data_IF_884704058049
#
_entry.id   IF_884704058049
#
_cell.length_a   1.000
_cell.length_b   1.000
_cell.length_c   1.000
_cell.angle_alpha   90.00
_cell.angle_beta   90.00
_cell.angle_gamma   90.00
#
_symmetry.space_group_name_H-M   'P 1'
#
loop_
_entity.id
_entity.type
_entity.pdbx_description
1 polymer ?
#
# COMPACT_ATOMS: atom_id res chain seq x y z
N UNK A 1 8.78 -38.40 -1.99
CA UNK A 1 9.12 -37.03 -2.99
C UNK A 1 8.32 -35.40 -2.00
N UNK A 2 9.74 -35.15 -1.99
CA UNK A 2 10.04 -33.59 -1.28
C UNK A 2 9.82 -33.01 -2.14
N UNK A 3 8.83 -32.30 -2.76
CA UNK A 3 8.66 -31.33 -4.26
C UNK A 3 8.64 -29.87 -3.36
N UNK A 4 10.71 -29.31 -3.65
CA UNK A 4 11.00 -28.58 -3.46
C UNK A 4 10.31 -27.23 -4.40
N UNK A 5 9.50 -26.48 -3.33
CA UNK A 5 8.52 -25.49 -3.99
C UNK A 5 9.61 -24.44 -4.54
N UNK A 6 9.93 -24.58 -5.78
CA UNK A 6 11.28 -23.06 -6.61
C UNK A 6 10.40 -21.85 -6.36
N UNK A 7 10.88 -20.83 -5.63
CA UNK A 7 10.25 -19.88 -5.54
C UNK A 7 10.70 -19.07 -7.32
N UNK A 8 9.40 -18.70 -7.72
CA UNK A 8 9.36 -17.69 -8.94
C UNK A 8 10.33 -16.59 -8.48
N UNK A 9 11.84 -16.61 -8.84
CA UNK A 9 12.15 -14.99 -8.80
C UNK A 9 11.98 -13.95 -10.10
N UNK A 10 11.77 -12.85 -9.47
CA UNK A 10 11.51 -12.10 -9.92
C UNK A 10 12.55 -11.25 -10.94
N UNK A 11 12.61 -10.42 -11.66
CA UNK A 11 13.89 -9.72 -12.01
C UNK A 11 14.80 -8.78 -11.29
N UNK A 12 13.91 -8.20 -10.86
CA UNK A 12 14.62 -7.64 -9.55
C UNK A 12 14.68 -8.08 -8.12
N UNK A 13 15.84 -8.02 -7.24
CA UNK A 13 15.75 -9.11 -6.12
C UNK A 13 14.86 -7.85 -5.34
N UNK A 14 14.18 -9.01 -4.32
CA UNK A 14 13.02 -8.13 -3.41
C UNK A 14 13.72 -7.49 -2.00
N UNK A 15 14.70 -7.66 -1.62
CA UNK A 15 15.30 -7.02 -0.69
C UNK A 15 15.98 -5.55 -1.63
N UNK A 16 15.99 -5.36 -3.04
CA UNK A 16 16.01 -3.90 -3.42
C UNK A 16 14.90 -2.92 -3.54
N UNK A 17 13.38 -4.10 -3.56
CA UNK A 17 12.09 -3.22 -3.87
C UNK A 17 12.08 -3.15 -2.27
N UNK A 18 12.07 -3.85 -1.57
CA UNK A 18 12.11 -3.62 -0.48
C UNK A 18 12.51 -1.95 0.48
N UNK A 19 13.89 -1.99 -0.13
CA UNK A 19 14.80 -1.18 0.34
C UNK A 19 14.15 0.43 -0.42
N UNK A 20 14.02 0.12 -1.69
CA UNK A 20 13.20 1.50 -2.49
C UNK A 20 11.41 1.48 -1.89
N UNK A 21 10.83 1.13 -1.41
CA UNK A 21 9.85 1.13 -1.32
C UNK A 21 9.53 1.18 0.37
N UNK A 22 10.40 1.05 1.21
CA UNK A 22 10.88 1.83 2.42
C UNK A 22 11.37 3.31 2.70
N UNK A 23 12.51 3.35 1.88
CA UNK A 23 12.92 4.43 1.62
C UNK A 23 11.70 5.65 1.25
N UNK A 24 11.43 5.01 -0.25
CA UNK A 24 10.40 6.61 -1.08
C UNK A 24 9.35 6.47 0.00
N UNK A 25 8.59 5.59 0.64
CA UNK A 25 7.58 5.68 1.84
C UNK A 25 7.81 6.45 2.77
N UNK A 26 9.13 6.50 3.74
CA UNK A 26 9.62 7.53 4.58
C UNK A 26 9.87 8.73 4.12
N UNK A 27 10.50 8.98 2.79
CA UNK A 27 10.50 10.07 2.44
C UNK A 27 9.53 10.94 1.86
N UNK A 28 8.42 9.94 1.30
CA UNK A 28 7.59 10.69 0.91
C UNK A 28 6.37 11.25 1.61
N UNK A 29 6.38 10.27 2.66
CA UNK A 29 5.42 11.03 4.13
C UNK A 29 6.05 12.12 4.69
N UNK A 30 7.42 12.07 4.80
CA UNK A 30 8.10 13.22 5.66
C UNK A 30 7.84 14.15 4.68
N UNK A 31 7.88 14.10 3.74
CA UNK A 31 8.09 15.36 2.78
C UNK A 31 6.41 16.27 3.05
N UNK A 32 5.30 15.67 2.81
CA UNK A 32 4.26 16.00 3.66
C UNK A 32 4.45 17.31 5.28
N UNK A 33 5.75 16.85 5.64
CA UNK A 33 5.37 17.89 7.02
C UNK A 33 5.96 19.75 6.37
N UNK A 34 6.79 19.43 5.06
CA UNK A 34 7.26 20.58 4.23
C UNK A 34 5.80 21.66 4.92
N UNK A 35 4.25 20.97 4.71
CA UNK A 35 3.23 21.93 5.05
C UNK A 35 3.39 22.72 6.13
N UNK A 36 3.92 22.06 7.06
CA UNK A 36 3.83 22.66 8.42
C UNK A 36 4.97 23.75 8.11
N UNK A 37 6.24 23.34 8.05
CA UNK A 37 7.08 24.40 7.77
C UNK A 37 7.14 25.26 6.98
N UNK A 38 6.51 25.37 6.03
CA UNK A 38 5.81 26.93 4.52
C UNK A 38 4.81 27.41 4.51
N UNK A 39 3.87 26.81 6.29
CA UNK A 39 2.37 27.08 5.96
C UNK A 39 1.44 27.05 4.83
N UNK A 40 1.73 25.57 3.97
CA UNK A 40 0.96 25.56 3.03
C UNK A 40 0.14 24.25 3.06
N UNK A 41 -0.39 23.97 2.12
CA UNK A 41 -1.10 22.31 2.16
C UNK A 41 -0.73 21.55 0.89
N UNK A 42 0.58 21.90 -0.38
CA UNK A 42 0.62 21.83 -1.86
C UNK A 42 1.32 20.59 -1.11
N UNK A 43 1.85 20.06 -0.54
CA UNK A 43 3.15 19.05 -0.49
C UNK A 43 1.97 17.71 -0.09
N UNK A 44 0.94 18.11 0.49
CA UNK A 44 -0.15 16.78 1.09
C UNK A 44 -0.07 15.51 0.01
N UNK A 45 -0.11 15.98 -1.55
CA UNK A 45 0.28 14.78 -2.30
C UNK A 45 1.73 14.24 -2.47
N UNK A 46 2.81 14.14 -1.44
CA UNK A 46 3.95 13.26 -1.42
C UNK A 46 3.62 12.08 -0.07
N UNK A 47 2.47 12.79 0.61
CA UNK A 47 1.90 11.29 1.37
C UNK A 47 1.30 9.95 0.96
N UNK A 48 0.57 10.77 -0.34
CA UNK A 48 -0.11 9.51 -1.57
C UNK A 48 0.91 8.76 -2.38
N UNK A 49 2.34 9.87 -2.70
CA UNK A 49 3.58 9.25 -3.39
C UNK A 49 4.22 7.86 -2.84
N UNK A 50 4.56 8.54 -1.06
CA UNK A 50 4.77 7.59 -0.71
C UNK A 50 3.82 6.49 -0.14
N UNK A 51 2.81 6.34 0.02
CA UNK A 51 1.87 5.10 -0.46
C UNK A 51 1.81 4.39 -1.49
N UNK A 52 2.40 4.54 -2.65
CA UNK A 52 2.33 3.92 -3.77
C UNK A 52 3.81 3.12 -3.98
N UNK A 53 5.35 3.78 -3.20
CA UNK A 53 6.15 3.17 -2.72
C UNK A 53 6.53 1.60 -2.03
N UNK A 54 5.41 2.20 -0.91
CA UNK A 54 5.12 1.02 0.11
C UNK A 54 4.14 0.05 -0.06
N UNK A 55 3.35 0.34 -1.50
CA UNK A 55 2.55 -0.61 -2.32
C UNK A 55 3.34 -1.51 -3.17
N UNK A 56 4.40 -0.58 -3.63
CA UNK A 56 5.16 -1.88 -4.88
C UNK A 56 6.00 -2.70 -3.99
N UNK A 57 6.54 -2.26 -2.48
CA UNK A 57 7.33 -3.41 -1.78
C UNK A 57 6.34 -4.30 -1.64
N UNK A 58 5.20 -3.99 -1.14
CA UNK A 58 4.42 -4.80 -0.47
C UNK A 58 4.17 -6.07 -1.40
N UNK A 59 3.69 -5.67 -2.88
CA UNK A 59 3.30 -6.59 -3.53
C UNK A 59 4.33 -7.05 -3.93
N UNK A 60 5.71 -6.73 -3.85
CA UNK A 60 6.97 -8.11 -3.80
C UNK A 60 6.59 -9.10 -3.00
N UNK A 61 6.90 -8.62 -1.45
CA UNK A 61 6.20 -9.39 -0.04
C UNK A 61 5.22 -10.72 -0.49
N UNK A 62 4.22 -10.13 -1.23
CA UNK A 62 2.86 -11.05 -1.54
C UNK A 62 3.16 -12.04 -2.21
N UNK A 63 3.79 -11.64 -3.30
CA UNK A 63 4.33 -12.49 -4.74
C UNK A 63 5.55 -13.66 -3.57
N UNK A 64 5.91 -12.93 -2.65
CA UNK A 64 7.17 -14.31 -2.42
C UNK A 64 6.22 -15.03 -0.85
N UNK A 65 5.10 -14.25 -0.36
CA UNK A 65 4.41 -15.25 0.46
C UNK A 65 3.12 -16.40 0.12
N UNK A 66 2.88 -16.01 -1.25
CA UNK A 66 2.09 -16.71 -2.18
C UNK A 66 2.46 -17.68 -2.57
N UNK A 67 3.79 -17.16 -3.33
CA UNK A 67 4.56 -18.36 -4.36
C UNK A 67 4.63 -19.98 -3.49
N UNK A 68 4.72 -19.82 -1.84
CA UNK A 68 4.90 -20.98 -1.40
C UNK A 68 2.94 -21.83 -1.40
N UNK A 69 2.24 -21.66 -2.24
CA UNK A 69 0.96 -22.07 -2.66
C UNK A 69 -0.15 -21.91 -1.68
N UNK A 70 -0.18 -20.67 -1.27
CA UNK A 70 -1.71 -19.78 -0.22
C UNK A 70 -2.63 -19.61 -1.59
N UNK A 71 -3.16 -19.99 -2.33
CA UNK A 71 -3.52 -19.48 -3.31
C UNK A 71 -4.90 -18.70 -3.53
N UNK A 72 -5.99 -18.65 -2.54
CA UNK A 72 -7.05 -18.32 -1.95
C UNK A 72 -6.77 -16.89 -0.59
N UNK A 73 -5.74 -17.05 -0.26
CA UNK A 73 -4.88 -16.15 1.53
C UNK A 73 -4.42 -15.34 0.61
N UNK A 74 -4.28 -14.61 -0.44
CA UNK A 74 -4.08 -13.43 -1.12
C UNK A 74 -4.54 -12.08 -0.31
N UNK A 75 -6.04 -12.61 -0.49
CA UNK A 75 -6.74 -11.32 -0.13
C UNK A 75 -6.57 -11.11 1.28
N UNK A 76 -6.94 -12.58 2.18
CA UNK A 76 -6.55 -12.25 3.72
C UNK A 76 -5.60 -12.06 4.49
N UNK A 77 -4.29 -12.08 3.57
CA UNK A 77 -2.99 -11.40 4.03
C UNK A 77 -2.95 -10.14 3.73
N UNK A 78 -3.47 -9.28 2.57
CA UNK A 78 -3.68 -8.19 2.32
C UNK A 78 -4.49 -7.23 3.18
N UNK A 79 -5.87 -8.06 3.92
CA UNK A 79 -6.50 -7.26 4.70
C UNK A 79 -6.66 -7.42 6.21
N UNK A 80 -5.18 -8.48 6.20
CA UNK A 80 -4.08 -8.61 7.81
C UNK A 80 -3.83 -7.72 8.05
N UNK A 81 -2.94 -6.93 6.45
CA UNK A 81 -1.59 -6.38 6.58
C UNK A 81 -2.43 -4.99 7.26
N UNK A 82 -3.39 -4.73 6.54
CA UNK A 82 -4.43 -3.42 6.99
C UNK A 82 -4.81 -3.13 7.77
N UNK A 83 -4.99 -4.26 8.47
CA UNK A 83 -5.86 -4.51 9.81
C UNK A 83 -4.62 -3.87 10.99
N UNK A 84 -3.80 -5.11 11.00
CA UNK A 84 -2.32 -4.19 11.72
C UNK A 84 -2.36 -3.14 11.28
N UNK A 85 -1.66 -2.71 10.05
CA UNK A 85 -1.18 -1.29 9.81
C UNK A 85 -2.18 -0.32 10.40
N UNK A 86 -3.26 -0.33 10.48
CA UNK A 86 -4.24 0.65 11.15
C UNK A 86 -3.93 0.80 12.94
N UNK A 87 -3.79 -0.60 13.13
CA UNK A 87 -3.33 -0.59 14.58
C UNK A 87 -1.94 0.13 14.68
N UNK A 88 -1.22 -0.20 13.53
CA UNK A 88 0.60 0.56 14.24
C UNK A 88 0.07 2.24 13.90
N UNK A 89 -0.42 2.17 13.19
CA UNK A 89 -0.40 3.93 12.38
C UNK A 89 -1.14 4.45 13.85
N UNK A 90 -2.35 4.14 13.85
CA UNK A 90 -3.20 5.29 15.06
C UNK A 90 -2.30 5.40 16.62
N UNK A 91 -1.57 4.12 16.99
CA UNK A 91 -0.67 3.75 18.04
C UNK A 91 0.36 5.12 17.67
N UNK A 92 0.91 5.18 16.49
CA UNK A 92 2.54 5.65 16.14
C UNK A 92 2.40 7.52 15.95
N UNK A 93 0.95 7.95 15.55
CA UNK A 93 0.22 9.16 15.22
C UNK A 93 0.24 9.70 16.54
N UNK A 94 0.44 9.34 17.92
CA UNK A 94 1.03 10.44 18.98
C UNK A 94 2.27 10.70 19.24
N UNK A 95 3.03 9.98 18.39
CA UNK A 95 4.41 10.24 18.87
C UNK A 95 4.68 11.91 17.71
N UNK A 96 4.01 12.32 17.08
CA UNK A 96 3.96 14.01 16.67
C UNK A 96 5.14 13.18 15.19
N UNK A 97 6.24 14.14 14.96
CA UNK A 97 7.35 14.39 14.07
C UNK A 97 7.51 12.68 13.44
N UNK A 98 7.91 11.99 15.13
CA UNK A 98 8.62 10.77 14.59
C UNK A 98 7.48 9.76 14.27
N UNK A 99 5.88 10.02 14.14
CA UNK A 99 5.01 9.27 13.80
C UNK A 99 5.09 8.02 12.75
N UNK A 100 5.54 8.65 11.56
CA UNK A 100 5.96 7.40 9.99
C UNK A 100 7.18 6.33 10.81
N UNK A 101 8.35 6.66 11.34
CA UNK A 101 9.13 5.89 11.49
C UNK A 101 8.83 5.00 12.58
N UNK A 102 7.88 5.47 14.27
CA UNK A 102 7.08 4.56 14.98
C UNK A 102 6.13 4.09 14.24
N UNK A 103 5.40 4.14 13.35
CA UNK A 103 4.59 3.38 12.73
C UNK A 103 4.96 2.38 11.48
N UNK A 104 6.07 2.24 11.40
CA UNK A 104 7.09 1.10 10.66
C UNK A 104 7.72 0.17 11.48
N UNK A 105 8.36 0.87 12.75
CA UNK A 105 8.75 -0.22 13.65
C UNK A 105 7.47 -0.73 14.54
N UNK A 106 6.01 -0.21 14.89
CA UNK A 106 5.11 -1.18 15.15
C UNK A 106 4.29 -1.74 14.17
N UNK A 107 4.16 -1.69 13.14
CA UNK A 107 3.96 -2.54 12.09
C UNK A 107 4.64 -4.09 11.91
N UNK A 108 6.07 -4.11 12.52
CA UNK A 108 6.83 -5.05 12.06
C UNK A 108 6.79 -5.76 13.20
N UNK A 109 6.48 -5.12 14.85
CA UNK A 109 6.37 -6.03 15.80
C UNK A 109 4.90 -6.64 16.04
N UNK A 110 3.93 -5.64 15.37
CA UNK A 110 2.70 -6.40 14.92
C UNK A 110 2.47 -7.73 14.30
N UNK A 111 3.24 -7.32 13.11
CA UNK A 111 2.93 -8.32 11.82
C UNK A 111 4.23 -9.46 12.31
N UNK A 112 5.25 -9.51 12.90
CA UNK A 112 5.85 -10.17 13.63
C UNK A 112 5.48 -11.31 14.83
N UNK A 113 4.35 -10.77 15.69
CA UNK A 113 3.56 -11.57 16.45
C UNK A 113 2.43 -12.25 15.57
N UNK A 114 1.72 -11.53 14.56
CA UNK A 114 0.73 -12.18 14.09
C UNK A 114 1.24 -13.31 13.39
N UNK A 115 2.48 -12.72 12.64
CA UNK A 115 3.14 -13.94 11.56
C UNK A 115 3.58 -15.58 12.45
N UNK A 116 4.06 -15.02 13.82
CA UNK A 116 4.32 -16.36 14.80
C UNK A 116 3.03 -17.02 14.70
N UNK A 117 2.18 -16.49 15.34
CA UNK A 117 1.30 -16.79 15.62
C UNK A 117 0.49 -17.77 14.81
N UNK A 118 0.42 -16.99 13.10
CA UNK A 118 -0.53 -17.96 11.78
C UNK A 118 1.04 -19.30 11.69
N UNK A 119 2.13 -19.25 12.20
CA UNK A 119 3.47 -20.39 11.92
C UNK A 119 3.51 -21.35 12.80
N UNK A 120 3.41 -20.67 14.50
CA UNK A 120 3.46 -21.90 14.77
C UNK A 120 2.46 -22.40 15.83
N UNK A 121 1.28 -21.18 15.76
CA UNK A 121 -0.20 -21.48 16.60
C UNK A 121 -0.88 -22.06 15.41
N UNK A 122 -1.68 -21.80 14.31
CA UNK A 122 -2.00 -21.83 13.25
C UNK A 122 -1.53 -23.27 12.21
N UNK A 123 -0.28 -23.45 12.87
CA UNK A 123 0.60 -24.58 11.84
C UNK A 123 0.50 -24.36 10.59
N UNK A 124 0.62 -23.58 9.63
CA UNK A 124 0.60 -22.74 8.52
C UNK A 124 2.09 -23.72 7.89
N UNK A 125 3.41 -23.51 8.74
CA UNK A 125 4.18 -24.04 8.35
C UNK A 125 5.05 -23.55 7.52
N UNK A 126 4.81 -21.91 6.90
CA UNK A 126 5.32 -21.73 5.84
C UNK A 126 6.76 -20.83 6.28
N UNK A 127 8.09 -21.05 5.41
CA UNK A 127 9.33 -20.99 5.68
C UNK A 127 9.27 -19.24 6.05
N UNK A 128 8.53 -18.35 5.18
CA UNK A 128 8.38 -16.77 5.12
C UNK A 128 7.57 -16.22 5.72
N UNK A 129 6.82 -17.09 6.38
CA UNK A 129 5.81 -16.89 7.17
C UNK A 129 5.71 -15.28 7.91
N UNK A 130 6.53 -15.41 9.11
CA UNK A 130 6.56 -14.57 10.02
C UNK A 130 7.43 -12.93 9.48
N UNK A 131 8.30 -13.11 8.31
CA UNK A 131 8.76 -12.22 7.83
C UNK A 131 7.95 -11.16 6.59
N UNK A 132 7.03 -12.20 5.97
CA UNK A 132 6.19 -11.86 4.83
C UNK A 132 5.28 -11.09 5.45
N UNK A 133 4.68 -11.67 6.78
CA UNK A 133 3.55 -10.73 7.17
C UNK A 133 3.73 -9.75 7.81
N UNK A 134 5.16 -9.39 8.83
CA UNK A 134 5.62 -8.44 9.34
C UNK A 134 5.75 -7.37 8.33
N UNK A 135 6.63 -7.80 7.13
CA UNK A 135 6.66 -6.84 6.18
C UNK A 135 5.30 -5.90 5.34
N UNK A 136 4.30 -7.18 4.88
CA UNK A 136 2.89 -6.79 4.93
C UNK A 136 2.25 -5.71 6.11
N UNK A 137 2.64 -5.79 7.27
CA UNK A 137 2.11 -5.15 8.05
C UNK A 137 2.83 -3.49 8.30
N UNK A 138 3.50 -3.41 8.40
CA UNK A 138 4.35 -2.58 8.00
C UNK A 138 4.39 -1.31 7.11
N UNK A 139 4.11 -2.43 5.25
CA UNK A 139 3.42 -1.22 4.46
C UNK A 139 1.92 -1.09 4.68
N UNK A 140 1.57 -1.71 5.46
CA UNK A 140 -0.27 -1.54 5.73
C UNK A 140 0.53 -0.14 6.18
N UNK A 141 0.74 -0.25 7.60
CA UNK A 141 1.23 1.09 8.14
C UNK A 141 1.48 2.22 7.74
N UNK A 142 2.35 2.44 6.69
CA UNK A 142 2.78 3.48 5.86
C UNK A 142 1.86 3.73 4.95
N UNK A 143 1.35 3.05 4.60
CA UNK A 143 0.04 3.47 3.27
C UNK A 143 -1.11 4.08 4.10
N UNK A 144 -1.47 3.36 5.30
CA UNK A 144 -2.14 3.99 5.93
C UNK A 144 -2.30 5.47 6.35
N UNK A 145 -0.63 5.79 6.59
CA UNK A 145 -0.64 7.03 7.35
C UNK A 145 -0.60 7.63 6.45
N UNK A 146 0.78 7.08 5.11
CA UNK A 146 0.82 7.97 3.68
C UNK A 146 -0.94 8.84 3.13
N UNK A 147 -1.76 7.75 2.74
CA UNK A 147 -3.05 8.11 2.51
C UNK A 147 -3.74 9.43 3.39
N UNK A 148 -3.22 8.67 4.78
CA UNK A 148 -3.88 9.99 5.85
C UNK A 148 -3.00 11.02 5.99
N UNK A 149 -1.90 11.39 5.44
CA UNK A 149 -1.23 12.53 5.20
C UNK A 149 -1.46 13.17 4.28
N UNK A 150 -2.29 12.42 3.00
CA UNK A 150 -2.42 13.35 2.08
C UNK A 150 -3.72 14.11 1.89
N UNK A 151 -4.92 13.51 2.38
CA UNK A 151 -6.00 13.93 3.00
C UNK A 151 -5.64 14.81 3.72
N UNK A 152 -5.08 14.79 5.23
CA UNK A 152 -5.41 15.72 5.86
C UNK A 152 -4.03 16.43 6.32
N UNK A 153 -3.77 16.75 5.54
CA UNK A 153 -1.99 17.59 4.78
C UNK A 153 -1.16 17.14 6.23
N UNK A 154 -1.28 16.25 6.99
CA UNK A 154 -0.39 16.13 8.18
C UNK A 154 -0.51 14.56 8.70
N UNK A 155 0.50 13.85 9.12
CA UNK A 155 0.42 12.79 9.66
C UNK A 155 0.31 12.17 11.03
N UNK A 156 0.29 13.45 12.16
CA UNK A 156 0.28 13.78 13.41
C UNK A 156 -1.58 13.56 14.10
N UNK A 157 -1.73 13.20 15.14
CA UNK A 157 -2.80 12.44 15.58
C UNK A 157 -3.99 13.90 15.87
N UNK A 158 -3.51 14.78 15.97
CA UNK A 158 -4.89 16.06 16.04
C UNK A 158 -5.10 16.11 14.76
N UNK A 159 -4.61 16.53 13.39
CA UNK A 159 -5.26 17.05 12.25
C UNK A 159 -6.18 15.64 11.31
N UNK A 160 -6.13 14.54 12.31
CA UNK A 160 -6.67 12.96 11.76
C UNK A 160 -7.65 12.75 12.83
N UNK A 161 -7.99 13.34 13.83
CA UNK A 161 -9.43 13.31 15.03
C UNK A 161 -10.22 14.31 15.19
N UNK A 162 -9.51 15.43 14.72
CA UNK A 162 -10.09 17.06 14.80
C UNK A 162 -10.42 17.80 13.90
N UNK A 163 -11.08 18.03 13.28
CA UNK A 163 -11.98 19.10 12.30
C UNK A 163 -12.62 20.83 12.93
N UNK A 164 -12.22 21.71 12.72
CA UNK A 164 -12.94 22.90 12.98
C UNK A 164 -14.02 23.31 12.27
N UNK A 165 -14.87 23.37 12.68
CA UNK A 165 -16.15 22.83 11.67
C UNK A 165 -16.77 24.76 12.34
N UNK A 166 -17.23 25.04 11.34
CA UNK A 166 -18.06 26.88 11.97
C UNK A 166 -19.73 26.25 11.97
N UNK A 167 -20.12 26.65 13.24
CA UNK A 167 -21.45 26.35 13.67
C UNK A 167 -21.81 27.66 14.56
N UNK A 168 -22.94 28.37 14.15
CA UNK A 168 -23.40 29.41 14.54
C UNK A 168 -22.73 30.78 15.03
N UNK A 169 -21.58 30.70 13.76
CA UNK A 169 -20.59 31.77 13.83
C UNK A 169 -19.32 32.00 14.65
N UNK A 170 -18.91 30.43 15.65
CA UNK A 170 -18.05 29.95 16.26
C UNK A 170 -17.27 28.94 15.55
N UNK A 171 -16.09 28.74 15.86
CA UNK A 171 -15.19 27.41 15.24
C UNK A 171 -15.27 26.80 16.23
N UNK A 172 -16.00 25.41 16.39
CA UNK A 172 -16.40 24.19 17.32
C UNK A 172 -15.53 22.79 16.99
N UNK A 173 -14.59 22.20 17.59
CA UNK A 173 -13.71 20.87 16.90
C UNK A 173 -14.81 20.09 16.97
N UNK A 174 -15.20 19.60 15.80
CA UNK A 174 -15.87 18.08 15.66
C UNK A 174 -15.39 16.89 14.93
N UNK A 175 -15.57 15.81 16.14
CA UNK A 175 -14.51 14.31 15.81
C UNK A 175 -15.30 13.73 14.58
N UNK A 176 -16.57 13.95 14.95
CA UNK A 176 -17.52 13.22 13.66
C UNK A 176 -17.12 13.93 12.44
N UNK A 177 -16.74 15.17 11.78
CA UNK A 177 -16.11 15.53 10.20
C UNK A 177 -14.69 15.33 10.36
N UNK A 178 -13.77 14.74 11.27
CA UNK A 178 -12.56 14.28 11.24
C UNK A 178 -12.43 13.05 10.35
N UNK A 179 -11.49 12.76 9.62
CA UNK A 179 -10.59 12.04 9.12
C UNK A 179 -11.08 10.78 9.88
N UNK A 180 -10.85 9.94 11.12
CA UNK A 180 -10.86 9.03 12.46
C UNK A 180 -12.54 9.50 12.31
N UNK A 181 -13.22 9.83 12.81
CA UNK A 181 -14.54 10.33 13.13
C UNK A 181 -15.87 9.84 12.19
N UNK A 182 -15.27 10.77 11.10
CA UNK A 182 -16.13 10.31 9.70
C UNK A 182 -16.15 8.69 9.01
N UNK A 183 -14.83 8.27 9.13
CA UNK A 183 -15.55 6.36 8.47
C UNK A 183 -14.18 6.77 7.39
N UNK A 184 -13.89 7.74 7.30
CA UNK A 184 -12.49 7.96 5.24
C UNK A 184 -11.62 6.78 6.28
N UNK A 185 -11.29 6.93 7.03
CA UNK A 185 -9.94 5.73 7.50
C UNK A 185 -10.40 4.16 6.99
N UNK A 186 -11.85 4.23 6.96
CA UNK A 186 -12.31 2.77 6.46
C UNK A 186 -12.26 2.85 4.98
N UNK A 187 -12.17 4.01 4.50
CA UNK A 187 -12.27 4.12 2.67
C UNK A 187 -10.42 3.89 2.47
N UNK A 188 -10.15 4.53 2.59
CA UNK A 188 -7.96 4.69 2.83
C UNK A 188 -8.05 3.30 2.74
N UNK A 189 -8.39 2.44 4.11
CA UNK A 189 -8.23 1.26 4.89
C UNK A 189 -8.65 0.20 2.94
N UNK A 190 -9.78 -0.21 2.19
CA UNK A 190 -9.80 -0.05 1.49
C UNK A 190 -9.43 0.06 -0.01
N UNK A 191 -9.01 1.22 0.04
CA UNK A 191 -8.45 1.57 -1.13
C UNK A 191 -6.83 1.04 -1.05
N UNK A 192 -6.51 1.15 -0.03
CA UNK A 192 -4.99 0.48 0.06
C UNK A 192 -4.72 -1.33 0.02
N UNK A 193 -5.75 -1.76 0.81
CA UNK A 193 -5.78 -2.97 0.47
C UNK A 193 -6.47 -3.68 -0.74
N UNK A 194 -6.85 -3.20 -1.49
CA UNK A 194 -7.32 -3.59 -2.72
C UNK A 194 -6.22 -3.32 -3.59
N UNK A 195 -5.17 -2.10 -3.39
CA UNK A 195 -4.18 -1.84 -4.72
C UNK A 195 -3.14 -2.76 -4.15
N UNK A 196 -3.00 -3.01 -3.22
CA UNK A 196 -1.98 -4.18 -2.67
C UNK A 196 -2.13 -5.65 -3.13
N UNK A 197 -3.42 -6.14 -3.41
CA UNK A 197 -3.66 -7.58 -3.85
C UNK A 197 -4.05 -7.34 -4.91
N UNK A 198 -4.70 -6.07 -5.52
CA UNK A 198 -4.91 -6.70 -6.71
C UNK A 198 -4.05 -6.88 -8.50
N UNK A 199 -2.56 -6.53 -8.09
CA UNK A 199 -1.38 -6.68 -8.74
C UNK A 199 -1.33 -7.85 -8.65
N UNK A 200 -1.18 -8.95 -7.71
CA UNK A 200 -1.28 -9.91 -7.47
C UNK A 200 -2.36 -11.05 -8.05
N UNK A 201 -3.58 -10.41 -7.82
CA UNK A 201 -4.60 -11.28 -7.92
C UNK A 201 -5.02 -11.10 -9.86
N UNK A 202 -4.54 -10.08 -10.14
CA UNK A 202 -5.10 -10.23 -11.79
C UNK A 202 -4.05 -10.22 -12.55
N UNK A 203 -2.46 -10.81 -12.07
CA UNK A 203 -1.55 -11.04 -12.77
C UNK A 203 -1.22 -12.28 -12.75
N UNK A 204 -2.32 -13.54 -12.56
CA UNK A 204 -1.98 -15.06 -12.73
C UNK A 204 -1.10 -15.26 -11.50
N UNK A 205 -0.80 -14.52 -10.40
CA UNK A 205 -0.44 -14.99 -9.18
C UNK A 205 1.37 -15.00 -9.12
N UNK A 206 2.11 -16.36 -8.97
CA UNK A 206 3.11 -16.21 -8.26
C UNK A 206 4.19 -16.24 -9.52
N UNK A 207 3.43 -16.77 -11.15
CA UNK A 207 4.29 -17.36 -12.69
C UNK A 207 4.24 -16.40 -13.04
N UNK A 208 3.76 -15.32 -12.99
CA UNK A 208 3.70 -13.80 -13.89
C UNK A 208 4.85 -13.05 -13.47
N UNK A 209 5.21 -12.51 -14.82
CA UNK A 209 6.56 -11.33 -14.76
C UNK A 209 6.10 -10.34 -14.22
N UNK A 210 7.46 -9.82 -12.67
CA UNK A 210 7.87 -9.08 -11.85
C UNK A 210 7.24 -7.56 -12.48
N UNK A 211 7.64 -7.48 -13.69
CA UNK A 211 7.37 -6.18 -13.90
C UNK A 211 6.44 -5.67 -14.32
N UNK A 212 5.07 -6.70 -15.14
CA UNK A 212 3.87 -6.25 -15.10
C UNK A 212 2.86 -6.22 -13.43
N UNK A 213 3.26 -6.99 -13.21
CA UNK A 213 2.70 -6.90 -11.62
C UNK A 213 2.99 -5.51 -11.06
N UNK A 214 4.05 -5.23 -10.85
CA UNK A 214 4.36 -4.07 -10.44
C UNK A 214 3.70 -2.86 -11.10
N UNK A 215 3.84 -2.74 -12.25
CA UNK A 215 2.77 -1.89 -12.72
C UNK A 215 1.65 -1.87 -12.68
N UNK A 216 0.97 -2.74 -12.59
CA UNK A 216 -0.48 -2.81 -12.16
C UNK A 216 -0.87 -2.22 -10.76
N UNK A 217 0.33 -3.22 -9.61
CA UNK A 217 -0.12 -2.71 -8.41
C UNK A 217 0.33 -1.01 -8.28
N UNK A 218 1.09 -0.25 -8.85
CA UNK A 218 1.88 0.91 -8.91
C UNK A 218 0.29 1.63 -9.89
N UNK A 219 -0.57 1.67 -10.72
CA UNK A 219 -1.48 2.05 -11.80
C UNK A 219 -2.65 1.29 -10.74
N UNK A 220 -3.15 0.75 -10.02
CA UNK A 220 -4.52 0.60 -8.26
C UNK A 220 -3.87 1.05 -7.98
N UNK A 221 -2.43 1.50 -7.18
CA UNK A 221 -2.16 2.54 -6.44
C UNK A 221 -2.55 4.35 -6.66
N UNK A 222 -2.22 4.37 -7.98
CA UNK A 222 -2.35 5.77 -8.35
C UNK A 222 -4.17 6.02 -8.47
N UNK A 223 -4.98 4.69 -8.87
CA UNK A 223 -6.39 5.23 -8.87
C UNK A 223 -6.76 5.33 -7.35
N UNK A 224 -6.32 4.81 -6.82
CA UNK A 224 -6.85 4.74 -5.02
C UNK A 224 -6.14 6.14 -4.59
N UNK A 225 -4.98 6.81 -5.06
CA UNK A 225 -4.64 8.34 -4.49
C UNK A 225 -5.25 9.07 -5.47
N UNK A 226 -5.88 8.90 -6.85
CA UNK A 226 -7.37 9.62 -6.85
C UNK A 226 -7.87 10.05 -6.06
N UNK A 227 -8.79 9.17 -5.95
CA UNK A 227 -9.98 8.59 -4.65
C UNK A 227 -9.54 9.20 -3.07
N UNK A 228 -8.39 9.37 -2.73
CA UNK A 228 -7.83 9.76 -1.45
C UNK A 228 -7.87 11.60 -2.01
N UNK A 229 -7.22 11.78 -2.95
CA UNK A 229 -7.49 13.54 -3.30
C UNK A 229 -9.00 14.18 -3.41
N UNK A 230 -9.60 13.13 -3.77
CA UNK A 230 -11.02 13.73 -3.75
C UNK A 230 -11.64 13.49 -2.03
N UNK A 231 -11.06 12.38 -1.22
CA UNK A 231 -11.18 12.89 -0.05
C UNK A 231 -10.49 14.39 0.97
N UNK A 232 -9.61 14.67 0.25
CA UNK A 232 -8.72 15.65 0.64
C UNK A 232 -9.55 16.89 0.65
N UNK A 233 -10.87 16.98 -0.10
CA UNK A 233 -11.31 18.01 -0.24
C UNK A 233 -12.22 18.92 0.91
N UNK A 234 -12.23 17.61 2.00
CA UNK A 234 -12.93 17.55 2.83
C UNK A 234 -11.90 18.79 4.18
N UNK A 235 -10.85 18.91 3.96
CA UNK A 235 -10.01 18.89 4.93
C UNK A 235 -8.98 19.97 4.31
N UNK A 236 -8.40 19.93 3.12
CA UNK A 236 -7.52 20.89 2.40
C UNK A 236 -8.44 22.03 1.30
N UNK A 237 -7.48 22.92 1.25
CA UNK A 237 -7.74 24.09 0.12
C UNK A 237 -7.83 23.19 -1.42
N UNK A 238 -8.89 24.10 -2.04
CA UNK A 238 -9.02 23.84 -3.20
C UNK A 238 -8.05 23.53 -4.15
N UNK A 239 -6.70 24.34 -3.86
CA UNK A 239 -5.48 24.46 -4.67
C UNK A 239 -4.89 22.91 -4.50
N UNK A 240 -4.66 22.46 -2.91
CA UNK A 240 -4.12 21.66 -2.74
C UNK A 240 -4.41 20.23 -3.13
N UNK A 241 -6.07 20.14 -3.42
CA UNK A 241 -6.62 18.94 -4.25
C UNK A 241 -6.37 19.13 -5.78
N UNK A 242 -6.25 19.54 -6.39
CA UNK A 242 -6.08 20.05 -7.76
C UNK A 242 -4.37 19.74 -8.09
N UNK A 243 -3.73 20.24 -7.42
CA UNK A 243 -2.01 19.43 -7.18
C UNK A 243 -2.13 17.93 -7.43
N UNK A 244 -3.08 17.26 -5.85
CA UNK A 244 -3.27 15.94 -5.44
C UNK A 244 -3.57 15.16 -6.71
N UNK A 245 -4.47 16.15 -7.40
CA UNK A 245 -5.10 15.10 -8.97
C UNK A 245 -4.31 14.96 -9.86
N UNK A 246 -4.35 16.49 -10.00
CA UNK A 246 -2.73 16.23 -11.64
C UNK A 246 -1.79 15.11 -11.39
N UNK A 247 -1.35 14.97 -10.01
CA UNK A 247 -0.25 14.48 -9.89
C UNK A 247 -0.60 12.68 -9.67
N UNK A 248 -1.75 12.26 -9.27
CA UNK A 248 -2.32 11.29 -8.99
C UNK A 248 -2.48 10.69 -10.42
N UNK A 249 -3.18 11.88 -11.08
CA UNK A 249 -3.72 11.12 -12.81
C UNK A 249 -2.38 10.54 -13.83
N UNK A 250 -1.62 11.67 -13.97
CA UNK A 250 -0.73 11.52 -14.91
C UNK A 250 0.24 10.46 -14.17
N UNK A 251 0.14 9.79 -12.98
CA UNK A 251 0.95 8.64 -12.07
C UNK A 251 0.19 7.58 -12.89
N UNK A 252 -0.86 7.60 -12.92
CA UNK A 252 -2.41 6.23 -12.93
C UNK A 252 -1.88 6.42 -14.94
N UNK A 253 -2.19 7.59 -15.32
CA UNK A 253 -2.19 7.16 -17.10
C UNK A 253 -0.90 6.81 -17.13
N UNK A 254 0.25 7.01 -16.43
CA UNK A 254 1.97 6.57 -17.24
C UNK A 254 2.06 5.03 -16.46
N UNK A 255 1.19 4.57 -15.48
CA UNK A 255 1.65 3.50 -15.18
C UNK A 255 0.58 2.35 -15.65
N UNK A 256 -0.79 2.84 -16.56
CA UNK A 256 -1.61 2.07 -17.12
C UNK A 256 -1.12 2.02 -18.35
N UNK A 257 -0.45 2.85 -18.93
CA UNK A 257 -0.10 2.95 -20.06
C UNK A 257 0.90 1.95 -20.44
N UNK A 258 2.04 2.00 -19.56
CA UNK A 258 3.40 0.82 -19.55
C UNK A 258 2.68 -0.89 -19.03
N UNK A 259 1.86 -0.78 -18.07
CA UNK A 259 0.88 -2.19 -17.90
C UNK A 259 0.03 -2.66 -19.39
N UNK A 260 -0.24 -1.76 -19.92
CA UNK A 260 -1.29 -2.22 -21.23
C UNK A 260 0.02 -2.35 -22.24
N UNK A 261 1.13 -2.05 -22.46
CA UNK A 261 2.71 -2.56 -23.07
C UNK A 261 2.81 -3.53 -23.03
N UNK A 262 3.41 -3.89 -21.89
CA UNK A 262 3.88 -4.84 -21.38
C UNK A 262 3.13 -6.04 -21.37
N UNK A 263 1.60 -5.60 -21.29
CA UNK A 263 0.71 -6.65 -21.34
C UNK A 263 0.58 -7.59 -22.95
N UNK A 264 0.45 -6.52 -23.65
CA UNK A 264 0.86 -6.73 -25.16
C UNK A 264 1.91 -7.75 -25.49
N UNK A 265 3.06 -7.33 -24.70
CA UNK A 265 4.03 -7.94 -25.39
C UNK A 265 4.27 -9.37 -24.39
N UNK A 266 3.60 -9.31 -23.89
CA UNK A 266 3.73 -10.83 -23.26
C UNK A 266 2.15 -11.65 -23.64
N UNK A 267 1.06 -11.23 -24.16
CA UNK A 267 0.15 -11.82 -25.08
C UNK A 267 0.94 -12.12 -26.48
N UNK A 268 1.49 -11.37 -27.10
CA UNK A 268 2.35 -11.62 -28.16
C UNK A 268 3.27 -12.72 -28.26
N UNK A 269 3.96 -12.78 -27.00
CA UNK A 269 5.31 -13.96 -26.80
C UNK A 269 4.30 -15.47 -26.72
N UNK A 270 2.61 -15.59 -26.12
CA UNK A 270 1.94 -16.45 -26.28
C UNK A 270 1.41 -16.95 -27.50
N UNK A 271 1.47 -15.95 -28.53
CA UNK A 271 1.23 -16.66 -30.18
C UNK A 271 1.85 -17.34 -30.47
N UNK A 272 3.65 -16.99 -30.26
CA UNK A 272 4.75 -17.57 -31.03
C UNK A 272 4.82 -18.88 -29.65
N UNK A 273 4.61 -18.94 -28.61
CA UNK A 273 4.70 -20.40 -28.14
C UNK A 273 3.80 -21.51 -28.58
N UNK A 274 4.46 -22.24 -29.25
CA UNK A 274 4.07 -23.94 -29.52
C UNK A 274 3.20 -24.12 -28.23
N UNK A 275 1.93 -25.13 -28.62
CA UNK A 275 1.53 -26.11 -27.77
C UNK A 275 1.91 -27.13 -26.94
N UNK A 276 1.89 -26.58 -25.03
CA UNK A 276 2.52 -27.52 -24.49
C UNK A 276 1.61 -28.92 -24.92
N UNK A 277 2.83 -29.60 -25.91
CA UNK A 277 2.44 -31.42 -26.21
C UNK A 277 2.34 -32.00 -24.70
N UNK A 278 1.28 -32.42 -23.80
CA UNK A 278 1.35 -33.31 -23.03
C UNK A 278 1.66 -34.12 -23.16
N UNK A 279 2.65 -34.72 -22.21
CA UNK A 279 3.35 -35.95 -22.92
C UNK A 279 1.95 -37.26 -22.56
N UNK A 280 1.46 -37.99 -23.91
CA UNK A 280 0.58 -38.55 -23.98
C UNK A 280 0.98 -39.68 -22.50
N UNK A 281 -0.12 -39.79 -22.05
CA UNK A 281 -0.66 -40.10 -20.34
C UNK A 281 -0.17 -42.22 -20.71
N UNK A 282 1.27 -42.37 -20.05
CA UNK A 282 1.52 -43.91 -20.03
C UNK A 282 1.16 -44.15 -18.03
#
# INVERSE_FOLDING_TARGET
>A
MTAQITVTEGGIPHNTLMIYGLVGSIIGIYLTYLNTVTGTQLFSFFGGLGAIAALIWGSSTIKRLCSYGIGTGVPSAGMLAFGSGVIAMLLATKFGIASPIVALVLGFVIGAILGYIANNILAMKIPVMIQSIAELAAVGALVMIGFSAMVTGSFTFSPLSVVQVSALGGTVNSFGASLIGGGLLAAIFMLGSIALQHGFNACLGPSEKQDRTLMLTAEVGFLSMIMVAIFSFAFLGFFALIISIVVSVAGWYYTYAQYIALSKRDAAAWLDSKPIVEAEGH
#
